data_IF_870313102321
#
_entry.id   IF_870313102321
#
_cell.length_a   1.000
_cell.length_b   1.000
_cell.length_c   1.000
_cell.angle_alpha   90.00
_cell.angle_beta   90.00
_cell.angle_gamma   90.00
#
_symmetry.space_group_name_H-M   'P 1'
#
loop_
_entity.id
_entity.type
_entity.pdbx_description
1 polymer ?
#
# COMPACT_ATOMS: atom_id res chain seq x y z
N UNK A 1 21.31 -17.68 33.29
CA UNK A 1 21.69 -17.56 31.78
C UNK A 1 20.33 -17.29 30.61
N UNK A 2 19.61 -16.33 31.15
CA UNK A 2 18.56 -16.19 30.33
C UNK A 2 18.95 -14.98 29.08
N UNK A 3 18.83 -15.54 27.89
CA UNK A 3 19.32 -14.95 26.78
C UNK A 3 17.63 -14.42 26.03
N UNK A 4 17.10 -13.47 26.94
CA UNK A 4 16.08 -12.23 26.33
C UNK A 4 17.12 -11.84 24.71
N UNK A 5 17.13 -12.29 23.49
CA UNK A 5 17.16 -11.93 22.35
C UNK A 5 15.86 -11.61 21.36
N UNK A 6 14.92 -11.01 21.66
CA UNK A 6 13.83 -10.04 20.96
C UNK A 6 14.62 -9.73 19.80
N UNK A 7 13.74 -10.32 18.59
CA UNK A 7 14.13 -9.23 17.22
C UNK A 7 14.15 -7.85 17.29
N UNK A 8 15.28 -7.29 17.06
CA UNK A 8 15.30 -5.80 16.88
C UNK A 8 14.44 -5.70 15.59
N UNK A 9 13.25 -5.43 15.66
CA UNK A 9 11.93 -4.87 14.76
C UNK A 9 12.13 -3.22 14.67
N UNK A 10 12.47 -3.03 13.93
CA UNK A 10 13.03 -1.43 13.62
C UNK A 10 12.23 -0.67 14.57
N UNK A 11 12.21 0.51 14.89
CA UNK A 11 11.55 1.46 16.15
C UNK A 11 10.13 1.53 14.72
N UNK A 12 10.85 2.11 13.48
CA UNK A 12 9.57 2.25 12.60
C UNK A 12 8.90 1.42 12.66
N UNK A 13 8.69 0.02 12.15
CA UNK A 13 7.49 -1.00 12.11
C UNK A 13 7.45 -1.10 13.53
N UNK A 14 7.91 -0.95 14.69
CA UNK A 14 7.35 -0.85 16.21
C UNK A 14 6.10 0.35 16.53
N UNK A 15 6.40 1.46 15.69
CA UNK A 15 5.91 2.59 15.84
C UNK A 15 3.73 2.29 14.96
N UNK A 16 3.86 1.26 13.68
CA UNK A 16 2.86 0.83 12.81
C UNK A 16 2.38 -0.08 14.00
N UNK A 17 2.96 -0.91 14.47
CA UNK A 17 1.73 -1.77 15.56
C UNK A 17 1.02 -1.30 16.27
N UNK A 18 1.27 0.74 16.93
CA UNK A 18 0.61 1.59 17.58
C UNK A 18 -0.47 2.26 17.10
N UNK A 19 -0.17 2.21 15.29
CA UNK A 19 -0.98 2.69 14.71
C UNK A 19 -2.41 2.04 14.66
N UNK A 20 -3.94 2.23 14.75
CA UNK A 20 -4.89 1.82 14.81
C UNK A 20 -5.03 2.21 13.37
N UNK A 21 -5.30 1.50 12.57
CA UNK A 21 -5.91 1.62 11.59
C UNK A 21 -7.34 2.84 11.03
N UNK A 22 -8.01 2.61 11.53
CA UNK A 22 -9.26 2.85 11.95
C UNK A 22 -9.02 4.12 12.31
N UNK A 23 -8.58 4.45 13.58
CA UNK A 23 -8.08 5.71 14.57
C UNK A 23 -9.52 6.04 15.06
N UNK A 24 -9.83 7.29 15.35
CA UNK A 24 -11.40 7.95 15.55
C UNK A 24 -12.62 6.81 15.51
N UNK A 25 -12.54 6.08 14.41
CA UNK A 25 -13.89 5.19 13.65
C UNK A 25 -13.83 4.19 15.08
N UNK A 26 -12.82 3.69 15.71
CA UNK A 26 -12.83 2.52 16.93
C UNK A 26 -13.80 2.41 18.12
N UNK A 27 -13.88 4.41 18.41
CA UNK A 27 -14.91 4.79 19.31
C UNK A 27 -16.09 4.89 18.88
N UNK A 28 -16.52 4.74 17.44
CA UNK A 28 -17.78 3.87 17.69
C UNK A 28 -18.26 2.61 17.09
N UNK A 29 -17.12 1.97 16.42
CA UNK A 29 -16.99 0.63 16.07
C UNK A 29 -15.79 -0.15 16.92
N UNK A 30 -16.00 -0.82 18.22
CA UNK A 30 -15.73 -1.37 18.78
C UNK A 30 -14.64 -2.30 18.22
N UNK A 31 -15.20 -3.32 17.51
CA UNK A 31 -14.38 -3.88 16.06
C UNK A 31 -13.14 -3.42 15.71
N UNK A 32 -13.43 -2.04 15.59
CA UNK A 32 -12.37 -1.76 14.45
C UNK A 32 -11.07 -1.19 14.98
N UNK A 33 -10.29 -2.77 15.54
CA UNK A 33 -8.93 -2.63 16.22
C UNK A 33 -7.73 -2.86 15.47
N UNK A 34 -8.16 -3.31 14.14
CA UNK A 34 -7.08 -3.34 13.63
C UNK A 34 -5.57 -2.53 12.48
N UNK A 35 -4.68 -2.96 12.75
CA UNK A 35 -3.60 -2.15 13.10
C UNK A 35 -2.99 -1.76 11.51
N UNK A 36 -2.30 -0.86 11.08
CA UNK A 36 -1.35 -0.10 9.83
C UNK A 36 -0.69 -1.42 9.58
N UNK A 37 -0.24 -2.17 10.80
CA UNK A 37 1.06 -3.30 10.11
C UNK A 37 0.58 -4.64 10.03
N UNK A 38 -1.22 -4.99 10.36
CA UNK A 38 -1.83 -5.96 9.63
C UNK A 38 -2.58 -5.41 8.13
N UNK A 39 -2.54 -4.59 7.91
CA UNK A 39 -2.73 -3.89 7.13
C UNK A 39 -1.58 -4.00 5.86
N UNK A 40 -0.62 -3.34 6.15
CA UNK A 40 0.67 -3.36 5.64
C UNK A 40 1.09 -5.08 4.94
N UNK A 41 0.74 -5.46 5.79
CA UNK A 41 1.19 -7.14 5.76
C UNK A 41 0.42 -7.42 4.77
N UNK A 42 -1.22 -7.28 4.26
CA UNK A 42 -2.07 -7.92 3.59
C UNK A 42 -1.61 -7.17 2.55
N UNK A 43 -1.42 -5.78 2.36
CA UNK A 43 -0.88 -5.22 1.46
C UNK A 43 0.33 -5.62 0.64
N UNK A 44 1.20 -5.99 1.14
CA UNK A 44 2.44 -6.84 1.18
C UNK A 44 2.09 -8.08 0.28
N UNK A 45 1.46 -8.58 0.78
CA UNK A 45 0.85 -10.33 0.28
C UNK A 45 -0.15 -9.63 -1.16
N UNK A 46 -1.27 -9.04 -1.46
CA UNK A 46 -1.69 -8.32 -2.30
C UNK A 46 -0.84 -8.24 -3.50
N UNK A 47 -0.41 -7.32 -3.36
CA UNK A 47 1.71 -6.70 -4.23
C UNK A 47 1.71 -7.77 -4.97
N UNK A 48 2.37 -8.92 -4.15
CA UNK A 48 3.29 -10.35 -4.65
C UNK A 48 2.05 -10.90 -5.16
N UNK A 49 0.95 -10.94 -4.94
CA UNK A 49 0.17 -12.05 -5.72
C UNK A 49 0.12 -11.48 -7.11
N UNK A 50 -0.49 -10.27 -7.28
CA UNK A 50 -0.75 -9.16 -8.80
C UNK A 50 0.31 -9.42 -9.64
N UNK A 51 1.74 -8.98 -8.67
CA UNK A 51 2.72 -9.02 -10.00
C UNK A 51 3.22 -10.17 -10.35
N UNK A 52 3.06 -11.38 -9.44
CA UNK A 52 3.50 -12.50 -9.46
C UNK A 52 2.58 -13.41 -11.02
N UNK A 53 1.06 -12.96 -10.49
CA UNK A 53 -0.08 -13.18 -11.31
C UNK A 53 0.33 -12.60 -12.92
N UNK A 54 0.60 -11.45 -12.83
CA UNK A 54 0.66 -10.57 -14.49
C UNK A 54 2.23 -11.16 -14.60
N UNK A 55 3.41 -11.38 -13.99
CA UNK A 55 4.41 -12.43 -14.47
C UNK A 55 4.54 -13.97 -14.94
N UNK A 56 3.25 -15.14 -14.62
CA UNK A 56 3.02 -16.06 -14.89
C UNK A 56 2.41 -15.73 -16.07
N UNK A 57 1.18 -14.94 -15.94
CA UNK A 57 0.47 -14.97 -17.22
C UNK A 57 0.77 -14.57 -18.86
N UNK A 58 2.25 -13.78 -18.55
CA UNK A 58 2.60 -12.77 -19.33
C UNK A 58 4.49 -12.42 -19.22
N UNK A 59 4.93 -13.93 -19.78
CA UNK A 59 6.40 -14.03 -19.83
C UNK A 59 7.61 -12.91 -20.18
N UNK A 60 6.45 -12.42 -21.51
CA UNK A 60 7.07 -11.48 -22.28
C UNK A 60 6.74 -9.82 -21.61
N UNK A 61 6.51 -9.88 -20.36
CA UNK A 61 6.87 -8.51 -19.76
C UNK A 61 8.09 -7.92 -18.90
N UNK A 62 8.81 -9.46 -19.14
CA UNK A 62 10.32 -9.59 -18.88
C UNK A 62 10.47 -9.15 -17.17
N UNK A 63 9.20 -9.54 -16.43
CA UNK A 63 9.63 -9.46 -15.11
C UNK A 63 10.60 -9.96 -14.49
N UNK A 64 11.35 -9.78 -13.44
CA UNK A 64 12.51 -10.20 -12.63
C UNK A 64 11.91 -10.80 -11.54
N UNK A 65 12.35 -11.78 -10.77
CA UNK A 65 11.84 -11.79 -9.05
C UNK A 65 12.14 -10.31 -8.08
N UNK A 66 13.27 -9.70 -8.52
CA UNK A 66 13.94 -8.38 -8.16
C UNK A 66 12.63 -7.27 -7.96
N UNK A 67 11.98 -7.51 -9.21
CA UNK A 67 10.98 -6.57 -9.71
C UNK A 67 9.61 -6.97 -8.71
N UNK A 68 9.28 -8.42 -8.35
CA UNK A 68 8.65 -8.69 -7.66
C UNK A 68 8.79 -8.24 -6.30
N UNK A 69 9.71 -8.40 -5.43
CA UNK A 69 10.04 -8.18 -4.29
C UNK A 69 10.40 -6.54 -4.09
N UNK A 70 10.61 -6.06 -5.32
CA UNK A 70 10.21 -4.33 -5.47
C UNK A 70 8.46 -4.13 -4.80
N UNK A 71 7.85 -4.19 -5.83
CA UNK A 71 6.59 -4.08 -5.88
C UNK A 71 5.87 -4.86 -4.20
N UNK A 72 6.17 -5.72 -3.60
CA UNK A 72 6.00 -6.04 -2.16
C UNK A 72 6.32 -5.52 -1.47
N UNK A 73 7.79 -5.26 -1.03
CA UNK A 73 8.31 -4.52 -0.39
C UNK A 73 7.61 -2.78 -0.13
N UNK A 74 7.21 -2.42 -1.45
CA UNK A 74 6.68 -0.73 -1.49
C UNK A 74 5.29 -1.02 -1.15
N UNK A 75 4.31 -2.08 -1.20
CA UNK A 75 3.58 -2.30 -0.54
C UNK A 75 3.25 -2.32 0.88
N UNK A 76 4.31 -3.06 1.31
CA UNK A 76 5.00 -3.19 2.52
C UNK A 76 5.06 -1.75 3.10
N UNK A 77 5.65 -1.03 2.72
CA UNK A 77 6.10 -0.01 3.23
C UNK A 77 5.53 1.43 2.66
N UNK A 78 4.16 1.27 2.17
CA UNK A 78 3.63 2.21 1.71
C UNK A 78 3.10 3.49 2.72
N UNK A 79 2.78 2.84 3.82
CA UNK A 79 1.95 3.04 5.20
C UNK A 79 3.11 3.58 6.35
N UNK A 80 4.10 3.76 6.19
CA UNK A 80 5.00 3.85 7.15
C UNK A 80 5.10 4.85 7.80
N UNK A 81 4.82 5.91 6.99
CA UNK A 81 4.53 7.55 7.01
C UNK A 81 3.55 8.17 7.82
N UNK A 82 2.21 7.39 7.78
CA UNK A 82 1.06 7.80 8.86
C UNK A 82 1.35 8.05 10.18
N UNK A 83 1.31 9.20 10.64
CA UNK A 83 1.20 9.79 11.70
C UNK A 83 0.48 9.02 12.88
N UNK A 84 0.11 9.62 14.16
CA UNK A 84 -0.89 9.71 14.92
C UNK A 84 -2.27 10.22 14.44
N UNK A 85 -3.05 9.05 14.47
CA UNK A 85 -4.45 8.73 14.20
C UNK A 85 -4.85 8.85 12.40
N UNK A 86 -3.63 8.46 12.20
CA UNK A 86 -3.84 7.93 10.56
C UNK A 86 -4.34 9.36 9.56
N UNK A 87 -5.23 9.67 8.43
CA UNK A 87 -5.38 10.45 7.94
C UNK A 87 -6.23 11.50 8.40
N UNK A 88 -6.24 11.77 10.12
CA UNK A 88 -6.61 12.98 10.61
C UNK A 88 -5.25 14.01 11.11
N UNK A 89 -3.91 13.14 10.95
CA UNK A 89 -3.18 13.81 11.09
C UNK A 89 -2.22 14.51 9.51
N UNK A 90 -2.66 13.95 8.64
CA UNK A 90 -2.03 14.38 7.23
C UNK A 90 -3.22 15.04 7.02
N UNK A 91 -4.31 15.20 7.03
CA UNK A 91 -5.84 16.18 6.08
C UNK A 91 -6.37 17.22 7.19
N UNK A 92 -5.63 16.83 8.06
CA UNK A 92 -6.09 17.80 9.69
C UNK A 92 -5.67 18.88 10.39
N UNK A 93 -4.21 17.61 11.42
CA UNK A 93 -3.63 18.62 12.34
C UNK A 93 -2.17 19.00 11.35
N UNK A 94 -1.82 18.72 10.49
CA UNK A 94 -0.69 19.50 9.70
C UNK A 94 -1.06 20.72 8.89
N UNK A 95 -1.96 20.65 8.38
CA UNK A 95 -2.82 22.16 7.91
C UNK A 95 -2.94 23.00 8.53
N UNK A 96 -3.66 22.66 10.31
CA UNK A 96 -3.60 23.55 11.25
C UNK A 96 -2.61 24.32 11.82
N UNK A 97 -0.95 23.05 11.45
CA UNK A 97 0.14 23.65 11.81
C UNK A 97 1.12 24.61 10.82
N UNK A 98 -0.11 24.67 9.62
CA UNK A 98 1.07 25.49 8.36
C UNK A 98 1.84 24.61 7.95
N UNK A 99 1.64 23.74 7.85
CA UNK A 99 2.35 22.24 7.03
C UNK A 99 1.54 21.66 6.19
N UNK A 100 2.25 21.20 4.62
CA UNK A 100 1.67 20.15 4.32
C UNK A 100 2.39 19.10 3.62
N UNK A 101 2.04 17.79 3.94
CA UNK A 101 2.83 16.69 3.28
C UNK A 101 2.09 16.15 3.84
N UNK A 102 1.49 14.58 2.37
CA UNK A 102 1.28 13.47 2.41
C UNK A 102 1.84 12.66 3.34
N UNK A 103 1.19 11.16 3.94
CA UNK A 103 1.46 10.51 4.76
C UNK A 103 2.44 9.87 3.58
N UNK A 104 2.24 9.30 2.30
CA UNK A 104 3.02 8.79 1.22
C UNK A 104 4.50 9.53 1.43
N UNK A 105 4.92 10.81 1.36
CA UNK A 105 5.77 11.68 1.21
C UNK A 105 6.81 11.22 2.72
N UNK A 106 5.83 10.92 3.42
CA UNK A 106 5.86 11.15 5.16
C UNK A 106 6.44 9.62 4.95
N UNK A 107 6.33 8.53 4.38
CA UNK A 107 6.79 6.68 4.25
C UNK A 107 8.11 7.34 3.42
N UNK A 108 7.87 7.89 2.60
CA UNK A 108 9.55 8.15 1.78
C UNK A 108 10.54 8.36 2.69
N UNK A 109 10.45 9.58 3.55
CA UNK A 109 11.18 10.27 4.33
C UNK A 109 11.42 9.39 5.52
N UNK A 110 10.56 8.61 5.88
CA UNK A 110 10.86 7.61 7.31
C UNK A 110 11.88 6.28 6.32
N UNK A 111 11.27 5.57 4.61
CA UNK A 111 12.23 4.96 4.86
C UNK A 111 13.64 5.44 4.46
N UNK A 112 13.37 6.59 3.80
CA UNK A 112 15.36 6.93 3.66
C UNK A 112 16.26 6.95 5.44
N UNK A 113 15.32 7.48 6.26
CA UNK A 113 15.81 7.39 8.03
C UNK A 113 16.14 5.79 8.27
N UNK A 114 15.33 4.92 7.34
CA UNK A 114 15.21 3.35 8.60
C UNK A 114 16.77 2.98 7.58
N UNK A 115 17.31 3.36 6.14
CA UNK A 115 17.63 2.80 5.44
C UNK A 115 19.56 3.61 5.61
N UNK A 116 19.66 4.92 6.90
CA UNK A 116 20.42 5.53 7.22
C UNK A 116 20.89 4.74 8.38
N UNK A 117 19.61 4.76 9.75
CA UNK A 117 19.90 4.10 10.62
C UNK A 117 20.63 2.43 11.25
N UNK A 118 20.82 2.48 12.15
CA UNK A 118 20.89 1.12 12.19
C UNK A 118 22.33 0.59 12.22
N UNK A 119 23.69 1.82 11.94
CA UNK A 119 25.18 0.64 11.12
C UNK A 119 24.63 0.70 9.67
N UNK A 120 23.25 0.77 9.03
CA UNK A 120 22.85 0.61 7.52
C UNK A 120 22.87 -1.36 7.55
N UNK A 121 22.45 -1.58 8.73
CA UNK A 121 22.12 -3.12 8.76
C UNK A 121 20.75 -3.30 8.03
N UNK A 122 19.38 -2.49 7.17
CA UNK A 122 18.64 -2.68 6.23
C UNK A 122 19.22 -2.50 4.91
N UNK A 123 20.44 -1.68 4.65
CA UNK A 123 21.25 -1.79 3.37
C UNK A 123 21.93 -2.60 3.15
N UNK A 124 22.54 -3.60 4.32
CA UNK A 124 23.00 -4.80 4.23
C UNK A 124 22.15 -5.95 3.85
N UNK A 125 20.92 -5.82 4.84
CA UNK A 125 20.04 -6.65 4.12
C UNK A 125 19.28 -7.02 2.93
N UNK A 126 19.25 -5.59 2.36
CA UNK A 126 19.07 -5.46 1.02
C UNK A 126 19.87 -6.38 -0.17
N UNK A 127 20.83 -5.31 0.22
CA UNK A 127 22.10 -6.04 -0.66
C UNK A 127 22.09 -7.76 -0.69
N UNK A 128 22.00 -8.19 0.30
CA UNK A 128 21.82 -9.74 0.52
C UNK A 128 20.90 -10.48 -0.30
N UNK A 129 19.40 -9.67 -0.87
CA UNK A 129 18.59 -10.23 -1.56
C UNK A 129 18.09 -9.42 -3.11
N UNK A 130 20.08 -9.06 -3.57
CA UNK A 130 19.69 -8.35 -4.67
C UNK A 130 19.37 -7.57 -4.82
N UNK A 131 18.96 -6.23 -4.13
CA UNK A 131 18.50 -5.13 -4.19
C UNK A 131 19.38 -4.41 -4.18
N UNK A 132 19.87 -3.39 -5.12
CA UNK A 132 20.31 -2.23 -5.83
C UNK A 132 19.88 -0.86 -5.05
N UNK A 133 21.02 -0.18 -5.32
CA UNK A 133 20.27 1.74 -4.64
C UNK A 133 19.62 1.99 -5.79
N UNK A 134 19.43 1.74 -6.92
CA UNK A 134 18.30 1.85 -8.31
C UNK A 134 17.21 1.17 -7.84
N UNK A 135 16.75 0.21 -7.03
CA UNK A 135 15.62 -0.87 -6.71
C UNK A 135 15.42 -0.31 -5.87
N UNK A 136 15.92 0.19 -4.63
CA UNK A 136 15.38 1.43 -3.54
C UNK A 136 14.74 2.82 -3.84
N UNK A 137 15.10 3.21 -4.80
CA UNK A 137 14.60 4.68 -5.31
C UNK A 137 13.53 3.79 -6.19
N UNK A 138 13.13 2.84 -6.92
CA UNK A 138 12.04 2.38 -7.50
C UNK A 138 10.83 2.05 -6.39
N UNK A 139 11.14 1.59 -5.31
CA UNK A 139 10.43 1.07 -4.46
C UNK A 139 9.81 2.82 -3.88
N UNK A 140 10.63 3.67 -3.47
CA UNK A 140 10.29 4.84 -3.05
C UNK A 140 9.12 5.59 -4.54
N UNK A 141 9.40 5.51 -5.23
CA UNK A 141 9.19 6.06 -6.52
C UNK A 141 7.09 5.36 -6.39
N UNK A 142 6.79 3.97 -6.33
CA UNK A 142 5.88 3.05 -6.66
C UNK A 142 5.28 3.52 -5.45
N UNK A 143 5.50 4.08 -4.13
CA UNK A 143 5.07 4.57 -3.07
C UNK A 143 4.21 5.93 -3.18
N UNK A 144 4.93 6.34 -3.27
CA UNK A 144 5.04 8.52 -3.86
C UNK A 144 3.56 7.87 -5.28
N UNK A 145 3.69 6.89 -6.04
CA UNK A 145 3.04 7.25 -7.78
C UNK A 145 3.10 8.32 -8.47
N UNK A 146 4.78 8.36 -8.12
CA UNK A 146 5.59 9.31 -9.26
C UNK A 146 6.54 8.86 -9.59
N UNK A 147 6.49 8.06 -11.42
CA UNK A 147 7.49 7.38 -12.48
C UNK A 147 8.55 9.49 -11.77
N UNK A 148 10.16 8.74 -11.42
CA UNK A 148 10.86 9.87 -11.64
C UNK A 148 11.24 10.30 -12.94
N UNK A 149 11.62 11.28 -13.91
CA UNK A 149 11.81 11.72 -14.64
C UNK A 149 12.49 10.82 -15.99
N UNK A 150 13.18 10.13 -15.75
CA UNK A 150 13.91 8.92 -16.39
C UNK A 150 13.38 7.12 -16.37
N UNK A 151 12.06 7.18 -16.10
CA UNK A 151 11.24 5.80 -15.47
C UNK A 151 12.27 4.92 -15.01
N UNK A 152 12.99 5.58 -13.42
CA UNK A 152 14.33 5.64 -12.80
C UNK A 152 14.44 4.36 -12.55
N UNK A 153 13.16 3.10 -12.18
CA UNK A 153 13.88 1.48 -12.24
C UNK A 153 13.89 0.93 -13.18
N UNK A 154 12.79 1.08 -14.19
CA UNK A 154 12.70 -0.05 -14.65
C UNK A 154 12.49 0.12 -16.18
N UNK A 155 12.09 1.34 -16.62
CA UNK A 155 11.72 1.87 -18.25
C UNK A 155 10.71 1.71 -18.60
N UNK A 156 10.05 2.81 -19.43
CA UNK A 156 8.73 2.78 -19.81
C UNK A 156 7.54 1.92 -19.94
N UNK A 157 8.06 0.39 -20.68
CA UNK A 157 7.54 -0.93 -20.76
C UNK A 157 7.19 -1.44 -19.33
N UNK A 158 7.28 -0.83 -17.95
CA UNK A 158 7.14 -1.57 -16.58
C UNK A 158 6.49 -0.57 -15.99
N UNK A 159 5.82 0.64 -16.88
CA UNK A 159 4.80 1.96 -16.36
C UNK A 159 3.22 1.23 -15.40
N UNK A 160 2.92 -0.27 -15.76
CA UNK A 160 2.17 -1.16 -15.30
C UNK A 160 2.54 -1.13 -13.89
N UNK A 161 3.37 -1.33 -13.28
CA UNK A 161 3.80 -1.54 -12.27
C UNK A 161 3.67 -0.66 -10.97
N UNK A 162 3.28 0.98 -11.66
CA UNK A 162 2.85 1.75 -10.75
C UNK A 162 1.59 1.47 -10.72
N UNK A 163 1.02 0.97 -11.29
CA UNK A 163 -1.14 0.52 -10.81
C UNK A 163 -1.42 -0.45 -10.08
N UNK A 164 -0.42 -0.82 -9.37
CA UNK A 164 -0.80 -2.12 -8.38
C UNK A 164 -0.27 -1.47 -6.85
N UNK A 165 0.43 -0.79 -6.52
CA UNK A 165 0.70 -0.33 -4.61
C UNK A 165 -0.37 1.07 -4.57
N UNK A 166 -0.54 1.84 -5.46
CA UNK A 166 -0.98 3.26 -5.61
C UNK A 166 -1.33 3.52 -6.91
N UNK A 167 -2.57 3.49 -7.05
CA UNK A 167 -3.07 3.80 -8.64
C UNK A 167 -3.49 5.09 -8.57
N UNK A 168 -3.09 6.42 -9.14
CA UNK A 168 -3.46 7.26 -8.72
C UNK A 168 -4.87 8.32 -10.34
N UNK A 169 -4.70 7.13 -11.20
CA UNK A 169 -5.32 7.20 -12.05
C UNK A 169 -7.25 6.64 -12.13
N UNK A 170 -7.27 5.72 -11.71
CA UNK A 170 -8.34 4.78 -11.58
C UNK A 170 -8.54 4.85 -10.17
N UNK A 171 -7.52 5.01 -9.07
CA UNK A 171 -8.19 4.58 -7.88
C UNK A 171 -8.20 2.83 -7.99
N UNK A 172 -8.23 1.77 -8.42
CA UNK A 172 -8.11 0.53 -8.46
C UNK A 172 -6.49 -0.05 -8.01
N UNK A 173 -6.07 -0.71 -6.85
CA UNK A 173 -4.48 -0.65 -6.50
C UNK A 173 -4.96 -1.93 -5.22
N UNK A 174 -4.11 -2.79 -4.64
CA UNK A 174 -4.16 -3.48 -3.75
C UNK A 174 -4.17 -2.63 -2.07
N UNK A 175 -4.05 -1.93 -2.03
CA UNK A 175 -4.14 -1.13 -1.11
C UNK A 175 -5.66 -0.99 -0.47
N UNK A 176 -6.14 -0.64 -1.61
CA UNK A 176 -8.06 -0.79 -1.66
C UNK A 176 -8.60 -2.19 -1.74
N UNK A 177 -7.67 -2.87 -1.80
CA UNK A 177 -8.64 -4.38 -2.18
C UNK A 177 -7.81 -4.95 -0.53
N UNK A 178 -7.31 -4.76 0.36
CA UNK A 178 -7.36 -5.10 1.43
C UNK A 178 -7.49 -4.22 2.49
N UNK A 179 -7.80 -2.82 2.69
CA UNK A 179 -8.31 -2.29 3.53
C UNK A 179 -9.70 -2.38 3.27
N UNK A 180 -10.27 -2.09 2.12
CA UNK A 180 -11.75 -2.74 1.74
C UNK A 180 -12.66 -3.97 2.62
N UNK A 181 -11.63 -4.91 2.45
CA UNK A 181 -12.37 -6.20 2.87
C UNK A 181 -11.63 -6.48 4.33
N UNK A 182 -10.72 -5.80 5.32
CA UNK A 182 -10.43 -5.67 5.79
C UNK A 182 -11.33 -4.73 7.21
N UNK A 183 -11.43 -3.73 6.77
CA UNK A 183 -12.73 -3.03 7.31
C UNK A 183 -14.04 -3.22 7.52
N UNK A 184 -14.50 -3.96 6.26
CA UNK A 184 -15.98 -4.48 6.14
C UNK A 184 -15.54 -5.17 7.20
N UNK A 185 -15.09 -6.61 7.13
CA UNK A 185 -14.48 -7.58 8.52
C UNK A 185 -14.65 -6.94 10.24
N UNK A 186 -13.85 -6.17 9.88
CA UNK A 186 -13.50 -5.43 11.46
C UNK A 186 -14.98 -4.64 12.06
N UNK A 187 -15.51 -4.28 10.65
CA UNK A 187 -16.89 -3.11 11.36
C UNK A 187 -18.07 -3.93 10.93
N UNK A 188 -17.97 -5.08 10.53
CA UNK A 188 -18.87 -6.05 10.85
C UNK A 188 -19.90 -5.60 9.60
N UNK A 189 -19.42 -4.84 8.30
CA UNK A 189 -20.08 -4.68 7.40
C UNK A 189 -19.92 -5.52 6.63
N UNK A 190 -21.15 -5.57 5.34
CA UNK A 190 -20.75 -6.71 4.08
C UNK A 190 -20.70 -5.93 3.05
N UNK A 191 -19.69 -6.98 2.36
CA UNK A 191 -19.38 -6.65 1.01
C UNK A 191 -19.44 -7.48 -0.10
N UNK A 192 -19.40 -7.21 -1.30
CA UNK A 192 -19.32 -8.06 -2.31
C UNK A 192 -18.14 -8.37 -3.20
N UNK A 193 -17.80 -7.17 -3.00
CA UNK A 193 -16.07 -7.40 -3.68
C UNK A 193 -15.16 -8.54 -3.39
N UNK A 194 -14.86 -8.91 -4.69
CA UNK A 194 -13.46 -10.34 -4.42
C UNK A 194 -13.04 -9.59 -5.15
N UNK A 195 -11.53 -9.76 -5.19
CA UNK A 195 -10.21 -9.06 -5.67
C UNK A 195 -9.54 -10.81 -6.22
N UNK A 196 -9.94 -11.62 -5.95
CA UNK A 196 -9.63 -12.84 -6.78
C UNK A 196 -10.13 -12.94 -8.17
N UNK A 197 -11.40 -12.52 -8.35
CA UNK A 197 -11.76 -12.31 -9.80
C UNK A 197 -11.01 -11.48 -10.15
N UNK A 198 -10.53 -10.49 -9.97
CA UNK A 198 -9.76 -9.34 -10.57
C UNK A 198 -8.22 -9.58 -10.92
N UNK A 199 -7.76 -10.35 -9.99
CA UNK A 199 -6.57 -11.30 -9.67
C UNK A 199 -6.77 -12.28 -11.35
N UNK A 200 -7.71 -13.03 -11.31
CA UNK A 200 -7.68 -14.34 -12.31
C UNK A 200 -7.71 -13.58 -13.85
N UNK A 201 -8.16 -12.23 -13.96
CA UNK A 201 -8.88 -11.50 -15.26
C UNK A 201 -7.99 -10.56 -15.68
N UNK A 202 -7.02 -10.07 -14.78
CA UNK A 202 -5.62 -9.26 -14.87
C UNK A 202 -4.96 -9.70 -16.30
N UNK A 203 -4.51 -8.82 -16.88
CA UNK A 203 -3.56 -8.70 -18.05
C UNK A 203 -2.93 -7.19 -18.07
N UNK A 204 -1.65 -6.81 -18.64
CA UNK A 204 -1.09 -5.81 -19.33
C UNK A 204 -1.29 -5.52 -20.05
N UNK A 205 -2.09 -4.43 -21.04
CA UNK A 205 -2.28 -3.72 -22.01
C UNK A 205 -1.91 -2.66 -22.23
N UNK A 206 -0.86 -2.66 -23.91
CA UNK A 206 -0.70 -0.96 -23.67
C UNK A 206 -2.09 -0.27 -24.14
N UNK A 207 -2.58 0.73 -23.02
CA UNK A 207 -3.78 1.80 -23.59
C UNK A 207 -3.16 3.19 -23.62
N UNK A 208 -3.62 3.94 -24.11
CA UNK A 208 -3.45 5.71 -24.19
C UNK A 208 -1.54 6.16 -24.39
N UNK A 209 -1.14 5.37 -25.23
CA UNK A 209 0.08 5.10 -25.00
C UNK A 209 1.26 4.97 -23.87
N UNK A 210 0.59 3.84 -22.71
CA UNK A 210 1.73 3.01 -21.90
C UNK A 210 1.16 2.11 -21.68
N UNK A 211 1.59 1.27 -21.27
CA UNK A 211 1.59 -0.50 -20.72
C UNK A 211 0.64 -0.20 -19.09
N UNK A 212 -0.63 -0.55 -19.09
CA UNK A 212 -1.45 -0.56 -18.00
C UNK A 212 -1.98 -2.22 -17.43
N UNK A 213 -1.97 -2.09 -16.01
CA UNK A 213 -3.44 -3.24 -15.67
C UNK A 213 -4.39 -3.04 -15.83
N UNK A 214 -4.93 -4.04 -16.74
CA UNK A 214 -6.09 -4.04 -17.13
C UNK A 214 -7.09 -5.39 -16.79
N UNK A 215 -8.05 -5.38 -16.53
CA UNK A 215 -9.39 -6.40 -16.84
C UNK A 215 -9.82 -6.84 -17.68
N UNK A 216 -10.43 -8.22 -17.65
CA UNK A 216 -11.35 -8.31 -18.53
C UNK A 216 -12.70 -7.63 -18.81
N UNK A 217 -13.59 -7.17 -19.51
CA UNK A 217 -14.33 -6.40 -19.88
C UNK A 217 -15.89 -6.85 -19.41
N UNK A 218 -15.56 -8.17 -19.17
CA UNK A 218 -16.86 -8.64 -18.15
C UNK A 218 -16.76 -9.03 -16.98
N UNK A 219 -15.74 -8.09 -16.25
CA UNK A 219 -15.11 -7.89 -14.70
C UNK A 219 -15.93 -6.80 -14.63
N UNK A 220 -16.80 -5.81 -15.12
CA UNK A 220 -17.16 -4.63 -14.43
C UNK A 220 -18.04 -4.29 -13.42
N UNK A 221 -18.60 -5.70 -13.18
CA UNK A 221 -19.46 -6.02 -11.79
C UNK A 221 -18.74 -5.62 -11.01
N UNK A 222 -17.94 -6.36 -10.88
CA UNK A 222 -16.67 -6.77 -9.33
C UNK A 222 -15.91 -5.24 -9.73
N UNK A 223 -15.57 -4.55 -10.28
CA UNK A 223 -15.04 -3.11 -10.40
C UNK A 223 -16.02 -2.36 -9.49
N UNK A 224 -17.47 -2.38 -10.13
CA UNK A 224 -18.51 -1.63 -9.37
C UNK A 224 -18.49 -1.81 -7.70
N UNK A 225 -18.61 -3.42 -7.49
CA UNK A 225 -18.48 -3.48 -6.49
C UNK A 225 -17.40 -3.25 -5.29
N UNK A 226 -16.21 -3.10 -5.90
CA UNK A 226 -14.91 -2.05 -5.46
C UNK A 226 -15.50 -0.62 -4.76
N UNK A 227 -15.90 0.06 -5.75
CA UNK A 227 -16.10 1.43 -5.49
C UNK A 227 -17.37 1.49 -4.72
N UNK A 228 -18.64 0.73 -4.44
CA UNK A 228 -19.71 0.67 -3.85
C UNK A 228 -19.26 0.09 -2.43
N UNK A 229 -18.58 -0.74 -2.25
CA UNK A 229 -17.66 -0.84 -1.11
C UNK A 229 -17.47 -0.06 -0.40
N UNK A 230 -16.57 0.49 -1.37
CA UNK A 230 -15.60 2.20 -0.76
C UNK A 230 -16.55 2.78 -0.30
N UNK A 231 -17.81 3.10 -1.27
CA UNK A 231 -18.39 4.37 -1.09
C UNK A 231 -19.81 3.92 0.41
N UNK A 232 -19.93 2.40 0.74
CA UNK A 232 -20.72 2.30 1.95
C UNK A 232 -19.26 2.52 3.43
N UNK A 233 -18.31 2.05 2.89
CA UNK A 233 -17.20 2.04 4.32
C UNK A 233 -17.28 3.60 4.45
N UNK A 234 -16.91 4.61 3.56
CA UNK A 234 -16.67 5.97 3.62
C UNK A 234 -17.96 6.79 4.44
N UNK A 235 -19.49 6.27 3.92
CA UNK A 235 -20.64 6.74 4.10
C UNK A 235 -20.55 6.62 5.38
N UNK A 236 -20.57 5.17 5.77
CA UNK A 236 -20.83 4.68 7.10
C UNK A 236 -19.91 4.30 8.38
N UNK A 237 -18.69 4.40 7.83
CA UNK A 237 -17.28 4.42 8.88
C UNK A 237 -16.57 5.70 9.07
N UNK A 238 -16.03 5.99 8.13
CA UNK A 238 -14.78 6.82 7.65
C UNK A 238 -15.40 7.93 7.87
N UNK A 239 -16.69 8.51 7.10
CA UNK A 239 -16.96 9.82 7.87
C UNK A 239 -18.61 9.71 8.77
N UNK A 240 -18.28 9.19 9.65
CA UNK A 240 -19.60 8.67 10.79
C UNK A 240 -19.24 9.73 11.77
N UNK A 241 -20.68 10.30 11.78
CA UNK A 241 -20.21 12.00 12.70
C UNK A 241 -19.99 12.39 14.06
N UNK A 242 -19.75 11.30 14.62
CA UNK A 242 -19.20 10.89 15.76
C UNK A 242 -17.86 10.41 15.66
N UNK A 243 -17.32 10.01 14.97
CA UNK A 243 -15.98 9.51 14.88
C UNK A 243 -15.11 11.20 14.46
N UNK A 244 -15.56 11.78 13.36
CA UNK A 244 -15.43 12.69 12.87
C UNK A 244 -15.23 13.68 14.50
N UNK A 245 -16.03 14.37 14.98
CA UNK A 245 -16.49 14.52 16.50
C UNK A 245 -15.56 14.51 17.35
N UNK A 246 -15.12 13.39 17.45
CA UNK A 246 -13.56 12.76 18.20
C UNK A 246 -12.22 13.27 17.69
N UNK A 247 -12.00 13.61 17.08
CA UNK A 247 -11.23 14.07 15.43
C UNK A 247 -10.86 15.63 16.28
#
# INVERSE_FOLDING_TARGET
>A
MRMDSRPSTSTATQMSYLLIQLSAVNYVYHGGNGTRFDHSLGVYHLAGKLVRCLKDKQPELGLTEVDCLCVELAGLCHDVGHGPFSHIFDQQILPRLGESCSHETLSVKMLDYMYTMNNNQLKQKLQAWNITEQDWEFIKSLIICEPCEDATGRGENKLFLYDIVSNKESGNDVDKWDYLLRDSHYLGLKHSFDYERILHYARVITAEGRPHICVRDKMVDTIYQLYSTRYNLHKHAYQHPVALGVA
#
